data_IF_841416282136
#
_entry.id   IF_841416282136
#
_cell.length_a   1.000
_cell.length_b   1.000
_cell.length_c   1.000
_cell.angle_alpha   90.00
_cell.angle_beta   90.00
_cell.angle_gamma   90.00
#
_symmetry.space_group_name_H-M   'P 1'
#
loop_
_entity.id
_entity.type
_entity.pdbx_description
1 polymer ?
#
# COMPACT_ATOMS: atom_id res chain seq x y z
N UNK A 1 -3.91 -0.49 -55.25
CA UNK A 1 -3.62 0.20 -54.23
C UNK A 1 -3.81 -0.77 -52.88
N UNK A 2 -3.03 -1.23 -51.88
CA UNK A 2 -2.94 -2.17 -51.00
C UNK A 2 -3.75 -1.96 -49.89
N UNK A 3 -5.19 -2.18 -49.41
CA UNK A 3 -6.14 -1.80 -48.33
C UNK A 3 -5.64 -2.68 -47.41
N UNK A 4 -4.50 -3.70 -47.73
CA UNK A 4 -4.35 -4.65 -46.42
C UNK A 4 -3.43 -3.55 -44.83
N UNK A 5 -2.84 -2.50 -45.73
CA UNK A 5 -2.08 -1.38 -44.77
C UNK A 5 -3.02 -0.44 -43.88
N UNK A 6 -4.29 -0.59 -44.04
CA UNK A 6 -5.62 0.19 -43.58
C UNK A 6 -5.60 -0.42 -42.41
N UNK A 7 -6.13 -1.96 -42.68
CA UNK A 7 -6.90 -3.04 -41.06
C UNK A 7 -5.90 -2.74 -39.88
N UNK A 8 -4.59 -2.60 -40.00
CA UNK A 8 -3.77 -2.80 -38.57
C UNK A 8 -3.12 -1.80 -38.01
N UNK A 9 -3.32 -0.79 -38.22
CA UNK A 9 -3.41 0.28 -36.79
C UNK A 9 -4.30 0.77 -36.15
N UNK A 10 -5.31 0.02 -35.58
CA UNK A 10 -5.33 0.09 -34.53
C UNK A 10 -4.72 0.28 -33.51
N UNK A 11 -4.64 2.05 -32.95
CA UNK A 11 -3.20 2.32 -31.99
C UNK A 11 -4.24 2.05 -31.31
N UNK A 12 -3.17 0.72 -30.60
CA UNK A 12 -3.37 0.18 -29.02
C UNK A 12 -3.19 1.14 -28.24
N UNK A 13 -4.31 1.96 -27.63
CA UNK A 13 -4.57 2.80 -26.82
C UNK A 13 -3.43 2.45 -25.89
N UNK A 14 -2.38 3.39 -25.17
CA UNK A 14 -1.69 3.43 -24.66
C UNK A 14 -2.02 3.26 -23.45
N UNK A 15 -2.22 1.65 -22.42
CA UNK A 15 -3.09 1.70 -21.16
C UNK A 15 -2.71 2.75 -20.30
N UNK A 16 -3.84 2.79 -19.51
CA UNK A 16 -3.45 3.38 -18.78
C UNK A 16 -2.92 3.45 -17.52
N UNK A 17 -1.66 4.26 -16.89
CA UNK A 17 -0.78 3.79 -15.64
C UNK A 17 -1.48 3.95 -14.08
N UNK A 18 -1.84 3.05 -13.33
CA UNK A 18 -2.37 3.61 -12.02
C UNK A 18 -0.99 3.24 -11.22
N UNK A 19 -0.69 4.37 -10.71
CA UNK A 19 0.32 4.36 -9.57
C UNK A 19 0.34 4.49 -8.33
N UNK A 20 0.19 3.51 -7.55
CA UNK A 20 -0.24 3.33 -5.56
C UNK A 20 1.28 3.51 -5.08
N UNK A 21 1.20 5.29 -4.88
CA UNK A 21 2.15 5.03 -3.42
C UNK A 21 1.91 4.89 -1.81
N UNK A 22 2.45 3.89 -1.03
CA UNK A 22 2.10 3.68 0.06
C UNK A 22 3.03 3.20 0.86
N UNK A 23 2.38 3.20 2.04
CA UNK A 23 3.73 3.08 3.12
C UNK A 23 2.69 2.11 4.30
N UNK A 24 3.64 0.52 4.30
CA UNK A 24 2.98 -0.20 5.16
C UNK A 24 2.67 0.06 6.90
N UNK A 25 3.23 1.53 7.82
CA UNK A 25 2.53 2.35 8.58
C UNK A 25 1.21 3.05 8.41
N UNK A 26 0.12 2.73 7.21
CA UNK A 26 -0.56 3.04 6.72
C UNK A 26 -1.97 2.42 6.65
N UNK A 27 -2.55 2.29 7.45
CA UNK A 27 -3.81 1.38 7.36
C UNK A 27 -4.96 1.95 6.14
N UNK A 28 -4.64 2.68 5.77
CA UNK A 28 -5.78 3.73 4.71
C UNK A 28 -4.73 2.83 3.66
N UNK A 29 -3.57 2.74 3.09
CA UNK A 29 -3.00 1.99 2.21
C UNK A 29 -3.19 0.59 2.38
N UNK A 30 -3.35 0.16 3.05
CA UNK A 30 -3.30 -1.07 2.74
C UNK A 30 -4.89 -1.99 2.05
N UNK A 31 -5.88 -1.00 2.67
CA UNK A 31 -7.19 -1.05 2.05
C UNK A 31 -7.09 -0.37 0.69
N UNK A 32 -6.72 0.64 0.05
CA UNK A 32 -6.55 1.01 -1.09
C UNK A 32 -5.61 -0.29 -2.17
N UNK A 33 -4.22 -0.90 -1.25
CA UNK A 33 -3.88 -1.68 -1.58
C UNK A 33 -4.87 -3.01 -2.26
N UNK A 34 -5.33 -3.23 -1.51
CA UNK A 34 -6.61 -4.96 -1.75
C UNK A 34 -7.24 -4.26 -2.56
N UNK A 35 -8.31 -3.27 -2.69
CA UNK A 35 -8.80 -2.90 -3.40
C UNK A 35 -8.22 -2.94 -5.23
N UNK A 36 -6.90 -2.52 -4.95
CA UNK A 36 -6.31 -2.10 -6.40
C UNK A 36 -6.22 -3.42 -6.97
N UNK A 37 -5.39 -4.25 -6.38
CA UNK A 37 -5.07 -5.73 -6.38
C UNK A 37 -6.11 -6.64 -6.93
N UNK A 38 -7.33 -6.37 -6.29
CA UNK A 38 -8.75 -7.23 -7.14
C UNK A 38 -8.67 -6.38 -8.32
N UNK A 39 -8.92 -5.58 -8.55
CA UNK A 39 -9.07 -4.50 -9.54
C UNK A 39 -8.34 -4.90 -10.88
N UNK A 40 -7.00 -5.02 -10.31
CA UNK A 40 -5.69 -5.20 -11.26
C UNK A 40 -6.56 -6.66 -12.42
N UNK A 41 -7.22 -7.66 -11.91
CA UNK A 41 -7.44 -9.06 -12.44
C UNK A 41 -8.15 -8.31 -13.75
N UNK A 42 -9.82 -7.15 -13.20
CA UNK A 42 -10.39 -6.52 -14.16
C UNK A 42 -10.24 -5.47 -15.08
N UNK A 43 -9.52 -4.46 -15.12
CA UNK A 43 -8.97 -3.49 -15.62
C UNK A 43 -8.29 -3.59 -16.72
N UNK A 44 -8.10 -2.92 -17.64
CA UNK A 44 -6.93 -3.11 -18.44
C UNK A 44 -6.26 -1.90 -18.98
N UNK A 45 -5.62 -1.74 -17.11
CA UNK A 45 -4.35 -0.49 -16.90
C UNK A 45 -3.17 -1.43 -16.48
N UNK A 46 -1.71 -0.51 -16.51
CA UNK A 46 -1.02 -1.20 -15.86
C UNK A 46 -0.86 -0.63 -14.54
N UNK A 47 -0.67 -1.20 -13.51
CA UNK A 47 -0.77 -1.26 -12.27
C UNK A 47 1.16 -1.01 -11.46
N UNK A 48 0.93 0.34 -10.82
CA UNK A 48 2.74 0.18 -10.25
C UNK A 48 2.63 0.64 -9.34
N UNK A 49 3.06 -0.76 -8.11
CA UNK A 49 2.88 -0.47 -6.45
C UNK A 49 4.46 0.52 -6.48
N UNK A 50 4.36 1.67 -5.49
CA UNK A 50 5.55 2.29 -4.83
C UNK A 50 5.59 2.22 -3.59
N UNK A 51 6.53 1.14 -2.81
CA UNK A 51 6.91 1.91 -1.58
C UNK A 51 7.06 3.22 -1.09
N UNK A 52 6.73 3.83 -0.21
CA UNK A 52 7.59 5.16 0.03
C UNK A 52 7.70 5.23 1.50
N UNK A 53 8.15 6.34 2.13
CA UNK A 53 8.08 6.93 3.58
C UNK A 53 7.12 7.66 3.40
N UNK A 54 6.35 7.23 4.18
CA UNK A 54 4.98 8.36 4.70
C UNK A 54 5.93 9.45 5.45
N UNK A 55 6.27 8.98 6.80
CA UNK A 55 7.34 10.03 7.37
C UNK A 55 7.96 11.23 6.83
N UNK A 56 8.87 10.57 5.92
CA UNK A 56 9.43 11.83 5.22
C UNK A 56 8.60 12.54 4.19
N UNK A 57 7.40 12.19 4.04
CA UNK A 57 6.42 13.38 2.93
C UNK A 57 5.85 14.41 4.16
N UNK A 58 5.65 13.81 5.06
CA UNK A 58 4.87 14.30 6.06
C UNK A 58 5.81 15.54 7.03
N UNK A 59 6.71 15.33 6.88
CA UNK A 59 8.27 16.23 7.40
C UNK A 59 8.82 17.30 6.52
N UNK A 60 8.63 17.03 5.17
CA UNK A 60 9.09 17.30 3.77
C UNK A 60 7.71 18.73 4.00
N UNK A 61 6.67 18.23 3.80
CA UNK A 61 5.05 19.00 3.88
C UNK A 61 4.66 19.85 4.86
N UNK A 62 5.15 19.51 6.05
CA UNK A 62 5.03 20.32 7.19
C UNK A 62 3.48 19.36 7.94
N UNK A 63 3.18 18.39 7.49
CA UNK A 63 1.62 17.80 7.23
C UNK A 63 1.99 17.08 9.02
N UNK A 64 1.04 16.89 9.87
CA UNK A 64 1.29 15.73 10.91
C UNK A 64 0.09 14.73 10.82
N UNK A 65 0.24 13.88 11.39
CA UNK A 65 -1.03 12.34 11.47
C UNK A 65 -2.30 12.35 12.23
N UNK A 66 -3.21 12.54 11.11
CA UNK A 66 -4.25 12.85 11.85
C UNK A 66 -5.11 12.37 13.45
N UNK A 67 -4.59 11.53 13.37
CA UNK A 67 -4.76 11.19 15.28
C UNK A 67 -4.01 12.37 16.18
N UNK A 68 -3.05 12.98 15.66
CA UNK A 68 -2.37 14.53 16.74
C UNK A 68 -3.66 14.76 16.85
N UNK A 69 -4.74 15.09 16.55
CA UNK A 69 -6.27 15.82 16.53
C UNK A 69 -7.29 14.65 16.93
N UNK A 70 -7.81 14.45 18.69
CA UNK A 70 -8.19 13.83 19.11
C UNK A 70 -9.45 13.14 18.87
N UNK A 71 -10.24 14.68 17.89
CA UNK A 71 -11.43 14.28 17.56
C UNK A 71 -11.38 13.16 16.29
N UNK A 72 -10.45 13.67 15.50
CA UNK A 72 -10.25 12.90 14.10
C UNK A 72 -9.49 11.27 14.77
N UNK A 73 -8.72 11.30 15.61
CA UNK A 73 -8.04 9.96 16.37
C UNK A 73 -9.50 8.99 16.50
N UNK A 74 -10.39 9.55 17.45
CA UNK A 74 -11.76 8.56 17.51
C UNK A 74 -12.63 8.36 16.29
N UNK A 75 -12.81 9.56 15.83
CA UNK A 75 -12.95 9.28 14.15
C UNK A 75 -12.53 8.19 13.12
N UNK A 76 -11.20 8.43 13.33
CA UNK A 76 -10.31 7.23 12.53
C UNK A 76 -10.43 5.77 12.65
N UNK A 77 -11.10 5.76 14.62
CA UNK A 77 -10.68 4.24 14.66
C UNK A 77 -11.97 3.45 14.20
N UNK A 78 -12.98 4.10 14.85
CA UNK A 78 -14.71 3.55 13.87
C UNK A 78 -14.40 3.44 12.66
N UNK A 79 -13.89 4.43 11.61
CA UNK A 79 -13.60 4.63 10.22
C UNK A 79 -13.07 3.06 9.98
N UNK A 80 -12.03 3.04 9.98
CA UNK A 80 -11.14 1.64 9.86
C UNK A 80 -11.63 0.77 9.80
N UNK A 81 -12.81 0.35 11.10
CA UNK A 81 -13.35 -0.92 11.21
C UNK A 81 -14.35 -0.96 9.98
N UNK A 82 -14.82 0.01 9.81
CA UNK A 82 -16.19 0.01 8.95
C UNK A 82 -15.03 -0.64 7.60
N UNK A 83 -14.15 0.17 7.11
CA UNK A 83 -13.58 0.13 6.03
C UNK A 83 -13.12 -1.32 5.59
N UNK A 84 -12.40 -1.78 7.01
CA UNK A 84 -11.91 -3.30 6.97
C UNK A 84 -12.63 -4.45 6.64
N UNK A 85 -13.86 -4.26 7.40
CA UNK A 85 -15.10 -4.86 6.82
C UNK A 85 -15.63 -5.22 5.75
N UNK A 86 -16.16 -3.45 5.22
CA UNK A 86 -16.14 -3.39 3.88
C UNK A 86 -15.56 -4.00 2.83
N UNK A 87 -13.96 -3.31 3.21
CA UNK A 87 -13.24 -4.27 2.25
C UNK A 87 -12.71 -5.67 2.15
N UNK A 88 -13.53 -6.60 3.12
CA UNK A 88 -12.65 -7.77 3.53
C UNK A 88 -11.29 -7.98 3.76
N UNK A 89 -10.83 -7.04 4.68
CA UNK A 89 -9.28 -6.89 5.15
C UNK A 89 -9.43 -7.15 6.69
N UNK A 90 -8.42 -7.92 7.00
CA UNK A 90 -8.65 -8.22 8.11
C UNK A 90 -7.50 -7.27 9.31
N UNK A 91 -7.82 -6.18 9.19
CA UNK A 91 -7.30 -5.27 10.17
C UNK A 91 -7.69 -5.17 11.37
N UNK A 92 -6.80 -5.28 12.63
CA UNK A 92 -6.84 -4.95 13.91
C UNK A 92 -6.04 -3.88 13.96
N UNK A 93 -7.11 -2.76 15.11
CA UNK A 93 -6.49 -1.77 15.73
C UNK A 93 -5.11 -2.27 16.70
N UNK A 94 -4.12 -1.82 16.43
CA UNK A 94 -2.74 -2.67 17.68
C UNK A 94 -2.77 -1.58 18.91
N UNK A 95 -1.91 -2.51 19.49
CA UNK A 95 -2.06 -2.18 20.92
C UNK A 95 -1.11 -0.65 21.20
N UNK A 96 -0.15 -0.97 20.19
CA UNK A 96 0.73 0.12 20.21
C UNK A 96 0.87 0.45 18.89
N UNK A 97 -0.08 1.59 18.63
CA UNK A 97 -0.40 2.40 17.51
C UNK A 97 0.57 3.28 17.08
N UNK A 98 1.70 3.93 17.96
CA UNK A 98 2.21 4.79 17.51
C UNK A 98 3.56 3.90 17.33
N UNK A 99 3.94 2.53 17.64
CA UNK A 99 4.81 1.51 17.01
C UNK A 99 4.71 1.43 15.79
N UNK A 100 2.90 0.87 15.31
CA UNK A 100 2.51 0.69 14.01
C UNK A 100 2.62 1.77 13.47
N UNK A 101 2.46 3.13 13.44
CA UNK A 101 2.57 4.07 12.71
C UNK A 101 4.36 5.03 12.31
N UNK A 102 5.17 4.55 12.86
CA UNK A 102 6.38 4.76 13.21
C UNK A 102 7.73 4.28 12.68
N UNK A 103 7.79 3.15 12.95
CA UNK A 103 8.56 2.26 12.49
C UNK A 103 8.81 1.21 10.72
N UNK A 104 7.93 1.91 10.23
CA UNK A 104 8.13 0.87 9.03
C UNK A 104 9.07 1.47 7.85
N UNK A 105 9.90 2.39 8.50
CA UNK A 105 11.73 2.73 7.60
C UNK A 105 12.26 1.62 7.15
N UNK A 106 12.64 0.22 7.96
CA UNK A 106 13.24 -0.82 7.83
C UNK A 106 12.18 -1.63 6.80
N UNK A 107 11.14 -1.98 6.93
CA UNK A 107 10.62 -2.66 6.27
C UNK A 107 10.25 -1.39 4.53
N UNK A 108 10.03 -0.68 4.63
CA UNK A 108 10.32 0.30 3.38
C UNK A 108 11.31 0.12 2.58
N UNK A 109 12.62 -0.21 2.93
CA UNK A 109 13.59 -0.30 1.85
C UNK A 109 13.73 -1.60 2.01
N UNK A 110 13.43 -2.51 2.45
CA UNK A 110 13.45 -3.71 1.87
C UNK A 110 12.29 -4.11 0.73
N UNK A 111 10.80 -2.95 0.99
CA UNK A 111 10.40 -2.90 -0.06
C UNK A 111 10.55 -2.61 -1.25
N UNK A 112 11.38 -1.70 -1.00
CA UNK A 112 12.29 -0.71 -2.38
C UNK A 112 13.16 -1.78 -2.58
N UNK A 113 13.82 -2.76 -2.04
CA UNK A 113 15.04 -3.71 -2.33
C UNK A 113 14.16 -4.43 -3.52
N UNK A 114 13.42 -5.11 -2.76
CA UNK A 114 11.93 -6.04 -3.32
C UNK A 114 11.75 -5.79 -5.01
N UNK A 115 11.16 -4.50 -4.71
CA UNK A 115 10.60 -4.06 -6.05
C UNK A 115 11.72 -3.75 -7.30
N UNK A 116 12.77 -3.50 -6.58
CA UNK A 116 14.06 -3.80 -7.95
C UNK A 116 15.07 -4.69 -7.95
N UNK A 117 14.95 -6.05 -7.67
CA UNK A 117 15.71 -6.53 -7.52
C UNK A 117 15.08 -8.57 -7.04
N UNK A 118 13.78 -8.35 -7.26
CA UNK A 118 12.51 -9.30 -7.18
C UNK A 118 11.20 -8.73 -6.89
N UNK A 119 10.77 -8.46 -8.09
CA UNK A 119 9.58 -7.83 -8.36
C UNK A 119 8.37 -8.61 -7.99
N UNK A 120 8.72 -9.92 -8.34
CA UNK A 120 7.54 -10.80 -7.99
C UNK A 120 6.71 -11.09 -6.79
N UNK A 121 7.99 -10.82 -6.12
CA UNK A 121 7.47 -10.69 -4.50
C UNK A 121 7.47 -9.22 -4.05
N UNK A 122 7.38 -8.52 -4.35
CA UNK A 122 6.96 -7.33 -4.09
C UNK A 122 5.37 -7.16 -3.35
N UNK A 123 4.38 -7.46 -3.96
CA UNK A 123 2.67 -7.83 -3.61
C UNK A 123 3.09 -8.56 -2.35
N UNK A 124 3.29 -9.82 -2.67
CA UNK A 124 2.81 -10.86 -1.08
C UNK A 124 3.61 -10.13 -0.20
N UNK A 125 5.27 -9.59 -0.05
CA UNK A 125 5.86 -9.41 0.93
C UNK A 125 5.48 -8.11 1.91
N UNK A 126 4.12 -7.01 0.79
CA UNK A 126 3.84 -5.76 1.31
C UNK A 126 2.51 -6.27 2.06
N UNK A 127 1.46 -7.35 1.49
CA UNK A 127 0.46 -7.62 2.14
C UNK A 127 1.15 -8.12 3.28
N UNK A 128 2.14 -9.03 3.21
CA UNK A 128 2.70 -9.86 4.69
C UNK A 128 3.28 -8.71 5.68
N UNK A 129 3.75 -7.36 5.66
CA UNK A 129 4.24 -6.84 6.27
C UNK A 129 2.87 -5.80 6.80
N UNK A 130 2.12 -5.73 6.24
CA UNK A 130 0.56 -5.05 6.39
C UNK A 130 0.20 -6.32 7.69
N UNK A 131 0.04 -7.57 7.03
CA UNK A 131 -0.86 -8.17 7.43
C UNK A 131 0.19 -8.39 9.43
N UNK A 132 1.52 -8.56 9.42
CA UNK A 132 2.12 -8.04 10.13
C UNK A 132 1.50 -6.81 11.51
N UNK A 133 1.80 -5.83 11.17
CA UNK A 133 1.85 -4.89 11.44
C UNK A 133 0.19 -4.60 12.39
N UNK A 134 -0.55 -4.61 11.22
CA UNK A 134 -2.16 -3.78 11.52
C UNK A 134 -2.90 -5.29 11.32
N UNK A 135 -2.73 -6.90 10.94
CA UNK A 135 -3.79 -7.53 11.18
C UNK A 135 -3.31 -8.29 12.16
N UNK A 136 -2.07 -8.40 13.32
CA UNK A 136 -1.35 -9.40 14.45
C UNK A 136 -0.70 -8.38 15.52
N UNK A 137 -0.54 -7.36 14.94
CA UNK A 137 0.08 -6.34 16.04
C UNK A 137 1.47 -6.65 16.46
N UNK A 138 2.25 -6.92 15.35
CA UNK A 138 3.35 -7.57 15.46
C UNK A 138 4.65 -6.71 15.02
N UNK A 139 5.64 -6.70 15.18
CA UNK A 139 7.11 -6.09 14.44
C UNK A 139 7.39 -5.55 13.10
N UNK A 140 7.99 -4.85 12.26
CA UNK A 140 7.84 -5.08 11.25
C UNK A 140 9.03 -4.05 11.24
N UNK A 141 10.15 -3.82 11.91
CA UNK A 141 11.28 -2.98 11.91
C UNK A 141 12.86 -3.42 12.52
N UNK A 142 12.85 -4.91 13.69
CA UNK A 142 13.76 -5.79 13.44
C UNK A 142 14.24 -6.38 12.20
N UNK A 143 15.54 -6.55 12.16
CA UNK A 143 16.00 -7.58 11.03
C UNK A 143 15.56 -9.16 11.67
N UNK A 144 15.67 -9.50 12.22
CA UNK A 144 15.04 -10.71 13.17
C UNK A 144 13.19 -11.00 12.12
N UNK A 145 12.00 -9.92 12.75
CA UNK A 145 10.80 -9.99 12.00
C UNK A 145 10.95 -9.54 10.28
N UNK A 146 11.73 -9.28 9.84
CA UNK A 146 11.98 -8.60 8.58
C UNK A 146 12.02 -10.02 7.78
N UNK A 147 12.73 -11.39 8.66
CA UNK A 147 13.04 -12.95 7.95
C UNK A 147 12.00 -13.74 7.91
N UNK A 148 11.01 -13.55 8.89
CA UNK A 148 9.68 -14.42 9.56
C UNK A 148 8.95 -13.97 8.28
#
# INVERSE_FOLDING_TARGET
RDLSSITTTIMASQKAVIKLYYDVASPYSWLAFEALTRYQQIWDANFEFKPFFLGGVMKTTGNRPPATVPAKGAHGTIDLQRMAEYFDVPLVQPKDFQRAIMTSLPAQRLLTAARVDCPDFLVPLTRELWRRNWGRDQDIASAESLLE
#
